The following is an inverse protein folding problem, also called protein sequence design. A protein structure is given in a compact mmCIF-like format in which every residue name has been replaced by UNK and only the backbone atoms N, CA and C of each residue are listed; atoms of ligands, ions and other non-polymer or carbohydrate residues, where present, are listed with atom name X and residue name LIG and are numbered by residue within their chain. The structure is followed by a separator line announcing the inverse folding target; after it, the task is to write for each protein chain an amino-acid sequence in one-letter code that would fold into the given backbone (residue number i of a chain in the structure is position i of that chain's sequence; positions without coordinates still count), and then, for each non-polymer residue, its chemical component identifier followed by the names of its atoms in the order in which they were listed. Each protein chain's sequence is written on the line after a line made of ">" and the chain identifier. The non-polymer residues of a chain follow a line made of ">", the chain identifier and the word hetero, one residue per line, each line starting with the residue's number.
data_IF_368123368530
#
_entry.id   IF_368123368530
#
_cell.length_a   1.000
_cell.length_b   1.000
_cell.length_c   1.000
_cell.angle_alpha   90.00
_cell.angle_beta   90.00
_cell.angle_gamma   90.00
#
_symmetry.space_group_name_H-M   'P 1'
#
loop_
_entity.id
_entity.type
_entity.pdbx_description
1 polymer ?
#
# COMPACT_ATOMS: atom_id res chain seq x y z
N UNK A 1 34.02 -6.26 7.81
CA UNK A 1 33.75 -7.67 7.20
C UNK A 1 32.52 -7.88 7.10
N UNK A 2 32.13 -7.78 5.58
CA UNK A 2 30.49 -8.26 6.19
C UNK A 2 30.84 -9.99 5.57
N UNK A 3 30.03 -10.39 6.48
CA UNK A 3 29.44 -11.67 6.89
C UNK A 3 28.66 -12.44 5.75
N UNK A 4 29.59 -12.62 4.49
CA UNK A 4 28.49 -13.53 3.23
C UNK A 4 28.06 -14.85 3.84
N UNK A 5 26.60 -14.87 4.28
CA UNK A 5 25.75 -15.80 4.82
C UNK A 5 26.39 -17.71 4.13
N UNK A 6 27.12 -18.18 4.53
CA UNK A 6 27.56 -19.40 3.67
C UNK A 6 26.51 -20.06 3.68
N UNK A 7 25.84 -19.87 1.93
CA UNK A 7 24.87 -20.66 1.44
C UNK A 7 24.72 -21.96 1.88
N UNK A 8 23.94 -22.65 3.08
CA UNK A 8 24.43 -24.27 3.74
C UNK A 8 23.57 -25.19 2.70
N UNK A 9 24.76 -25.66 1.69
CA UNK A 9 24.61 -26.31 0.71
C UNK A 9 23.92 -27.78 1.06
N UNK A 10 22.81 -28.04 2.00
CA UNK A 10 21.46 -29.17 2.09
C UNK A 10 20.86 -28.63 1.26
N UNK A 11 21.07 -29.45 0.05
CA UNK A 11 19.82 -30.16 -1.00
C UNK A 11 18.85 -30.22 -0.36
N UNK A 12 18.08 -28.81 -0.41
CA UNK A 12 16.81 -29.02 -0.05
C UNK A 12 15.62 -30.50 -0.35
N UNK A 13 15.22 -31.11 0.58
CA UNK A 13 14.23 -32.05 -0.20
C UNK A 13 13.49 -31.68 -0.64
N UNK A 14 12.77 -32.02 -1.40
CA UNK A 14 11.60 -32.08 -2.50
C UNK A 14 10.60 -31.43 -1.51
N UNK A 15 10.24 -32.79 -0.43
CA UNK A 15 9.61 -31.95 0.34
C UNK A 15 9.20 -30.82 1.46
N UNK A 16 10.58 -30.10 1.88
CA UNK A 16 11.23 -28.56 2.10
C UNK A 16 10.45 -27.66 1.27
N UNK A 17 11.04 -28.00 0.04
CA UNK A 17 10.90 -26.98 -1.29
C UNK A 17 9.46 -26.49 -1.78
N UNK A 18 8.59 -27.89 -1.44
CA UNK A 18 7.20 -27.58 -1.25
C UNK A 18 6.18 -26.54 -0.50
N UNK A 19 6.86 -27.07 0.71
CA UNK A 19 6.08 -26.06 2.12
C UNK A 19 6.72 -24.62 1.50
N UNK A 20 7.93 -24.27 1.58
CA UNK A 20 8.77 -23.72 1.17
C UNK A 20 8.19 -22.41 0.14
N UNK A 21 7.44 -23.03 -1.19
CA UNK A 21 6.56 -22.31 -2.18
C UNK A 21 5.48 -22.26 -1.22
N UNK A 22 4.60 -23.20 -0.95
CA UNK A 22 2.76 -23.24 0.18
C UNK A 22 3.33 -21.84 1.32
N UNK A 23 4.29 -21.44 1.36
CA UNK A 23 4.48 -20.38 2.24
C UNK A 23 4.35 -19.10 1.53
N UNK A 24 5.13 -18.73 0.72
CA UNK A 24 5.48 -17.60 -0.51
C UNK A 24 4.06 -17.36 -0.96
N UNK A 25 3.48 -18.38 -1.15
CA UNK A 25 2.16 -18.09 -1.86
C UNK A 25 1.20 -17.55 -0.95
N UNK A 26 1.23 -17.90 0.51
CA UNK A 26 0.20 -17.12 1.46
C UNK A 26 0.90 -16.27 1.47
N UNK A 27 1.69 -15.62 1.78
CA UNK A 27 2.41 -14.42 2.26
C UNK A 27 1.95 -13.76 0.97
N UNK A 28 2.01 -14.03 -0.38
CA UNK A 28 1.87 -13.28 -1.27
C UNK A 28 0.55 -12.84 -1.25
N UNK A 29 -0.46 -14.16 -0.92
CA UNK A 29 -2.00 -13.66 -0.90
C UNK A 29 -2.24 -12.68 0.55
N UNK A 30 -1.66 -12.96 1.42
CA UNK A 30 -1.33 -11.59 2.74
C UNK A 30 -1.36 -10.42 2.07
N UNK A 31 0.12 -10.50 1.35
CA UNK A 31 0.38 -9.09 0.97
C UNK A 31 -0.99 -8.42 -0.23
N UNK A 32 -1.25 -9.36 -1.14
CA UNK A 32 -2.53 -8.51 -2.17
C UNK A 32 -3.99 -8.50 -0.85
N UNK A 33 -4.11 -8.96 -0.19
CA UNK A 33 -5.19 -8.40 0.81
C UNK A 33 -5.03 -7.51 1.90
N UNK A 34 -3.83 -7.57 2.09
CA UNK A 34 -3.82 -5.72 2.88
C UNK A 34 -3.32 -4.82 2.00
N UNK A 35 -3.00 -4.41 0.99
CA UNK A 35 -2.90 -4.05 -0.21
C UNK A 35 -4.35 -3.57 -0.28
N UNK A 36 -5.44 -4.04 -0.55
CA UNK A 36 -6.94 -4.06 -0.81
C UNK A 36 -7.29 -3.48 0.58
N UNK A 37 -7.45 -3.82 1.57
CA UNK A 37 -7.70 -3.36 2.92
C UNK A 37 -7.19 -2.11 3.03
N UNK A 38 -5.46 -1.63 2.86
CA UNK A 38 -5.06 -0.01 2.41
C UNK A 38 -6.20 0.57 1.92
N UNK A 39 -6.57 0.17 0.52
CA UNK A 39 -6.92 0.65 -0.02
C UNK A 39 -8.54 1.16 0.01
N UNK A 40 -9.36 0.59 0.61
CA UNK A 40 -10.85 0.79 1.22
C UNK A 40 -10.66 1.72 2.44
N UNK A 41 -9.39 1.22 3.31
CA UNK A 41 -9.27 1.98 4.23
C UNK A 41 -9.18 3.76 3.98
N UNK A 42 -8.32 3.68 3.21
CA UNK A 42 -8.05 5.02 2.49
C UNK A 42 -9.52 5.67 1.88
N UNK A 43 -9.79 4.54 1.11
CA UNK A 43 -11.44 5.20 0.42
C UNK A 43 -12.27 6.05 1.82
N UNK A 44 -12.46 4.50 2.19
CA UNK A 44 -13.38 5.05 4.24
C UNK A 44 -13.11 6.41 4.62
N UNK A 45 -12.00 6.66 4.63
CA UNK A 45 -11.26 8.24 5.49
C UNK A 45 -11.48 9.15 4.42
N UNK A 46 -11.12 8.95 3.14
CA UNK A 46 -11.83 10.02 2.45
C UNK A 46 -13.13 10.57 1.93
N UNK A 47 -13.63 9.20 2.29
CA UNK A 47 -15.45 9.96 2.35
C UNK A 47 -15.68 10.60 3.87
N UNK A 48 -15.15 10.13 4.89
CA UNK A 48 -15.43 10.61 5.86
C UNK A 48 -15.00 12.27 6.79
N UNK A 49 -13.83 12.84 5.70
CA UNK A 49 -13.37 13.75 5.44
C UNK A 49 -14.18 14.34 4.73
N UNK A 50 -14.61 14.15 3.97
CA UNK A 50 -15.46 14.83 2.73
C UNK A 50 -17.00 15.27 3.29
N UNK A 51 -17.92 14.25 4.35
CA UNK A 51 -18.82 14.07 5.54
C UNK A 51 -18.45 15.19 5.77
N UNK A 52 -17.19 15.19 7.09
CA UNK A 52 -16.64 16.38 7.97
C UNK A 52 -16.58 17.62 7.16
N UNK A 53 -16.12 17.93 6.67
CA UNK A 53 -16.08 19.35 5.46
C UNK A 53 -17.50 19.53 5.21
N UNK A 54 -18.45 19.14 4.76
CA UNK A 54 -19.76 19.28 4.13
C UNK A 54 -19.39 19.61 2.53
N UNK A 55 -18.32 18.58 1.81
CA UNK A 55 -18.01 19.53 0.91
C UNK A 55 -18.85 18.35 -0.52
N UNK A 56 -20.05 18.17 0.20
CA UNK A 56 -20.36 17.40 -1.31
C UNK A 56 -21.50 18.05 -2.24
N UNK A 57 -20.42 19.18 -2.82
CA UNK A 57 -20.62 19.85 -4.32
C UNK A 57 -20.32 18.74 -5.32
N UNK A 58 -21.58 18.76 -6.57
CA UNK A 58 -20.95 18.00 -7.73
C UNK A 58 -19.93 18.54 -8.30
N UNK A 59 -19.17 19.80 -7.80
CA UNK A 59 -18.01 20.41 -8.72
C UNK A 59 -16.69 19.50 -7.63
N UNK A 60 -17.02 19.17 -6.15
CA UNK A 60 -15.56 18.93 -5.68
C UNK A 60 -15.53 17.53 -6.34
N UNK A 61 -16.30 16.70 -6.47
CA UNK A 61 -16.27 15.70 -7.14
C UNK A 61 -15.69 15.19 -8.59
N UNK A 62 -16.31 16.34 -9.59
CA UNK A 62 -15.61 16.41 -10.99
C UNK A 62 -14.54 16.89 -10.55
N UNK A 63 -13.83 17.74 -9.55
CA UNK A 63 -12.21 18.06 -9.30
C UNK A 63 -11.42 16.75 -9.08
N UNK A 64 -12.15 15.65 -8.25
CA UNK A 64 -11.31 14.42 -7.63
C UNK A 64 -11.09 14.10 -8.74
N UNK A 65 -12.30 13.45 -9.52
CA UNK A 65 -12.08 12.35 -10.82
C UNK A 65 -11.27 13.13 -11.70
N UNK A 66 -11.88 14.63 -12.31
CA UNK A 66 -10.49 14.45 -13.88
C UNK A 66 -9.15 15.18 -13.24
N UNK A 67 -8.78 14.73 -11.61
CA UNK A 67 -7.53 15.00 -11.08
C UNK A 67 -7.45 16.98 -11.00
N UNK A 68 -7.82 17.15 -11.40
CA UNK A 68 -8.09 18.76 -11.02
C UNK A 68 -7.88 19.39 -9.87
N UNK A 69 -8.30 18.95 -8.71
CA UNK A 69 -7.61 19.51 -7.60
C UNK A 69 -5.93 19.70 -7.28
N UNK A 70 -5.52 20.41 -7.04
CA UNK A 70 -4.43 20.97 -6.87
C UNK A 70 -3.93 19.78 -5.87
N UNK A 71 -2.73 18.98 -6.08
CA UNK A 71 -1.89 18.42 -5.19
C UNK A 71 -0.96 18.83 -4.98
N UNK A 72 -1.34 19.42 -3.46
CA UNK A 72 -0.33 19.98 -2.41
C UNK A 72 1.12 19.32 -2.55
N UNK A 73 1.87 19.32 -3.08
CA UNK A 73 3.00 18.76 -2.72
C UNK A 73 3.38 18.83 -1.38
N UNK A 74 3.70 17.44 -0.97
CA UNK A 74 4.20 17.12 0.66
C UNK A 74 5.51 16.63 0.35
N UNK A 75 6.47 16.46 1.38
CA UNK A 75 7.80 16.21 1.76
C UNK A 75 7.25 14.60 2.06
N UNK A 76 8.10 14.34 2.70
CA UNK A 76 8.39 12.38 2.96
C UNK A 76 8.01 12.05 3.76
N UNK A 77 7.62 13.83 4.72
CA UNK A 77 7.26 13.62 6.30
C UNK A 77 5.78 14.18 6.31
N UNK A 78 5.14 14.30 5.43
CA UNK A 78 3.88 14.74 4.77
C UNK A 78 3.49 16.43 5.24
N UNK A 79 4.66 17.47 5.52
CA UNK A 79 4.46 18.66 5.44
C UNK A 79 4.57 19.11 4.58
N UNK A 80 3.46 20.48 3.98
CA UNK A 80 3.08 21.08 2.42
C UNK A 80 4.58 21.50 2.44
N UNK A 81 4.95 21.39 1.06
CA UNK A 81 5.94 22.06 0.83
C UNK A 81 5.38 22.99 -0.29
N UNK A 82 5.02 24.38 0.45
CA UNK A 82 5.35 25.93 0.16
C UNK A 82 6.67 26.21 -0.26
N UNK A 83 6.94 26.41 -1.64
CA UNK A 83 7.61 27.43 -2.55
C UNK A 83 6.96 28.50 -3.62
#
# INVERSE_FOLDING_TARGET
>A
MVQVYERNEKTLTSKQLYLIQQAELRHERALKRKRREERIARAKRAEREVAKHRVNTRYFKNLVQNNLMVKVKTDQYGNVQRG
#
